data_IF_137974028114
#
_entry.id   IF_137974028114
#
_cell.length_a   1.000
_cell.length_b   1.000
_cell.length_c   1.000
_cell.angle_alpha   90.00
_cell.angle_beta   90.00
_cell.angle_gamma   90.00
#
_symmetry.space_group_name_H-M   'P 1'
#
loop_
_entity.id
_entity.type
_entity.pdbx_description
1 polymer ?
#
# COMPACT_ATOMS: atom_id res chain seq x y z
N UNK A 1 -9.17 8.24 11.08
CA UNK A 1 -8.36 7.52 10.40
C UNK A 1 -8.27 6.66 8.95
N UNK A 2 -7.81 6.61 7.82
CA UNK A 2 -8.08 5.43 6.72
C UNK A 2 -7.47 4.51 7.11
N UNK A 3 -7.85 3.42 7.15
CA UNK A 3 -7.17 2.26 7.87
C UNK A 3 -6.02 1.58 6.17
N UNK A 4 -5.05 1.06 6.21
CA UNK A 4 -4.23 0.59 5.00
C UNK A 4 -3.76 -0.49 5.65
N UNK A 5 -3.71 -1.52 4.37
CA UNK A 5 -2.99 -2.95 4.32
C UNK A 5 -2.15 -2.58 3.60
N UNK A 6 -0.54 -2.59 3.64
CA UNK A 6 0.06 -3.18 3.02
C UNK A 6 1.18 -4.62 2.67
N UNK A 7 1.03 -5.06 1.77
CA UNK A 7 1.85 -6.45 1.44
C UNK A 7 2.70 -6.19 0.75
N UNK A 8 3.85 -6.77 0.99
CA UNK A 8 5.56 -6.68 0.44
C UNK A 8 6.33 -7.00 1.26
N UNK A 9 7.50 -7.46 0.59
CA UNK A 9 8.44 -7.55 1.50
C UNK A 9 8.80 -6.66 2.41
N UNK A 10 9.89 -7.24 4.08
CA UNK A 10 10.20 -6.84 4.56
C UNK A 10 10.35 -5.76 4.93
N UNK A 11 11.90 -5.34 4.03
CA UNK A 11 12.14 -3.89 3.75
C UNK A 11 11.45 -3.17 3.55
N UNK A 12 10.42 -3.40 2.51
CA UNK A 12 9.79 -2.44 1.27
C UNK A 12 8.35 -2.38 2.36
N UNK A 13 7.87 -3.04 2.31
CA UNK A 13 6.97 -2.97 3.48
C UNK A 13 7.11 -1.65 4.71
N UNK A 14 8.28 -2.00 5.33
CA UNK A 14 8.77 -1.02 6.47
C UNK A 14 8.79 -0.12 6.14
N UNK A 15 9.45 0.29 5.15
CA UNK A 15 9.68 1.72 4.37
C UNK A 15 8.40 2.70 4.06
N UNK A 16 7.33 2.06 3.33
CA UNK A 16 5.70 2.19 3.20
C UNK A 16 5.21 2.03 4.59
N UNK A 17 5.71 1.74 5.22
CA UNK A 17 5.00 2.00 6.97
C UNK A 17 5.35 3.29 7.97
N UNK A 18 6.63 3.47 7.66
CA UNK A 18 7.20 4.08 8.18
C UNK A 18 6.54 5.95 7.80
N UNK A 19 6.61 5.57 6.22
CA UNK A 19 5.86 6.96 5.38
C UNK A 19 4.48 7.21 5.62
N UNK A 20 3.53 5.98 5.56
CA UNK A 20 2.32 6.28 5.52
C UNK A 20 1.44 6.34 7.13
N UNK A 21 2.44 5.71 8.11
CA UNK A 21 1.76 5.55 9.64
C UNK A 21 1.34 7.46 9.58
N UNK A 22 2.13 8.00 9.63
CA UNK A 22 1.36 9.55 9.85
C UNK A 22 0.44 10.07 9.40
N UNK A 23 -0.46 9.36 8.91
CA UNK A 23 -1.43 10.15 7.77
C UNK A 23 -2.68 8.81 8.12
N UNK A 24 -2.31 7.60 8.38
CA UNK A 24 -3.21 6.73 8.15
C UNK A 24 -2.91 5.49 9.02
N UNK A 25 -3.85 4.54 9.77
CA UNK A 25 -3.45 3.37 10.70
C UNK A 25 -2.92 2.22 9.31
N UNK A 26 -1.60 1.74 9.62
CA UNK A 26 -1.07 1.11 8.54
C UNK A 26 -1.07 -0.17 9.47
N UNK A 27 -1.60 -1.30 8.57
CA UNK A 27 -1.25 -2.74 8.95
C UNK A 27 -0.27 -3.23 7.62
N UNK A 28 0.62 -4.27 8.51
CA UNK A 28 1.55 -4.92 7.41
C UNK A 28 1.31 -6.28 7.47
N UNK A 29 1.51 -6.70 6.15
CA UNK A 29 1.45 -8.26 5.97
C UNK A 29 2.91 -8.48 4.82
N UNK A 30 3.76 -8.99 5.45
CA UNK A 30 4.56 -9.65 5.57
C UNK A 30 4.96 -10.58 4.47
N UNK A 31 5.28 -10.14 3.10
CA UNK A 31 5.41 -11.30 1.78
C UNK A 31 6.98 -11.98 1.82
N UNK A 32 7.11 -12.98 1.42
CA UNK A 32 8.40 -13.71 1.10
C UNK A 32 8.60 -13.22 0.10
N UNK A 33 10.30 -12.91 0.06
CA UNK A 33 11.37 -12.51 -0.95
C UNK A 33 11.05 -12.95 -2.07
N UNK A 34 10.08 -13.34 -2.59
CA UNK A 34 10.19 -13.41 -4.20
C UNK A 34 10.23 -12.65 -5.44
N UNK A 35 10.98 -12.57 -6.35
CA UNK A 35 10.72 -11.17 -7.34
C UNK A 35 9.78 -11.43 -7.99
N UNK A 36 9.28 -12.54 -8.19
CA UNK A 36 7.83 -12.24 -8.97
C UNK A 36 6.50 -12.09 -7.95
N UNK A 37 6.55 -11.70 -6.84
CA UNK A 37 5.96 -11.52 -5.76
C UNK A 37 5.03 -10.29 -6.04
N UNK A 38 3.58 -9.96 -6.13
CA UNK A 38 2.84 -8.67 -6.56
C UNK A 38 3.04 -8.03 -5.34
N UNK A 39 3.18 -6.78 -4.85
CA UNK A 39 3.26 -6.64 -3.70
C UNK A 39 1.60 -5.40 -3.63
N UNK A 40 0.92 -5.03 -2.91
CA UNK A 40 -0.52 -4.27 -3.21
C UNK A 40 -0.43 -3.77 -1.90
N UNK A 41 -1.08 -2.39 -2.03
CA UNK A 41 -1.60 -1.70 -1.16
C UNK A 41 -3.45 -1.51 -1.17
N UNK A 42 -4.01 -2.01 0.34
CA UNK A 42 -5.70 -1.50 0.31
C UNK A 42 -5.87 -0.79 1.16
N UNK A 43 -6.94 -0.05 0.77
CA UNK A 43 -7.24 0.92 1.86
C UNK A 43 -8.49 0.45 2.03
N UNK A 44 -9.28 0.49 3.43
CA UNK A 44 -10.69 0.39 4.01
C UNK A 44 -11.33 1.33 3.39
N UNK A 45 -12.54 1.24 2.43
CA UNK A 45 -13.05 1.79 2.07
C UNK A 45 -14.68 1.86 2.49
N UNK A 46 -14.91 2.99 3.05
CA UNK A 46 -16.43 2.32 3.82
C UNK A 46 -16.52 1.45 4.44
N UNK A 47 -16.91 -0.23 3.97
CA UNK A 47 -16.71 -1.43 4.79
C UNK A 47 -15.91 -2.34 4.07
N UNK A 48 -15.40 -1.65 2.71
CA UNK A 48 -15.00 -3.00 2.15
C UNK A 48 -13.10 -2.71 1.76
N UNK A 49 -12.27 -3.77 1.85
CA UNK A 49 -10.95 -3.75 1.78
C UNK A 49 -10.99 -3.56 0.30
N UNK A 50 -10.38 -2.37 -0.43
CA UNK A 50 -9.95 -1.78 -1.55
C UNK A 50 -8.61 -1.88 -2.35
N UNK A 51 -8.00 -2.82 -2.91
CA UNK A 51 -7.04 -2.78 -3.62
C UNK A 51 -7.03 -1.13 -4.36
N UNK A 52 -5.87 -0.27 -3.83
CA UNK A 52 -5.43 0.71 -4.21
C UNK A 52 -4.64 1.08 -5.57
N UNK A 53 -3.56 -0.11 -5.29
CA UNK A 53 -2.22 -0.37 -6.46
C UNK A 53 -1.68 -1.36 -6.16
N UNK A 54 -1.39 -2.24 -7.32
CA UNK A 54 -0.57 -3.35 -7.11
C UNK A 54 0.70 -2.47 -7.82
N UNK A 55 2.10 -2.88 -7.22
CA UNK A 55 3.48 -2.72 -7.92
C UNK A 55 4.03 -4.47 -8.19
N UNK A 56 5.38 -4.02 -8.41
CA UNK A 56 6.36 -4.94 -8.18
C UNK A 56 7.51 -4.42 -6.80
N UNK A 57 7.75 -5.31 -6.08
CA UNK A 57 8.76 -5.31 -4.89
C UNK A 57 10.60 -4.34 -5.46
N UNK A 58 10.45 -4.08 -7.07
CA UNK A 58 11.83 -3.71 -7.24
C UNK A 58 11.57 -2.01 -7.57
N UNK A 59 9.97 -1.66 -7.35
CA UNK A 59 9.51 -0.93 -8.27
C UNK A 59 9.71 0.94 -7.18
N UNK A 60 10.17 1.61 -7.78
CA UNK A 60 10.66 2.97 -6.69
C UNK A 60 10.00 3.44 -5.66
N UNK A 61 10.39 3.67 -4.74
CA UNK A 61 9.06 4.43 -3.50
C UNK A 61 8.56 5.41 -3.72
N UNK A 62 8.70 6.35 -4.53
CA UNK A 62 8.07 7.57 -4.78
C UNK A 62 6.86 7.48 -6.06
N UNK A 63 7.52 6.23 -6.77
CA UNK A 63 6.32 6.08 -7.81
C UNK A 63 4.88 5.42 -7.33
N UNK A 64 5.49 4.01 -6.25
CA UNK A 64 3.99 3.63 -5.43
C UNK A 64 3.41 4.61 -4.75
N UNK A 65 4.24 5.30 -4.08
CA UNK A 65 3.96 6.47 -3.22
C UNK A 65 2.65 7.69 -3.57
N UNK A 66 3.08 7.90 -5.10
CA UNK A 66 2.09 8.53 -5.52
C UNK A 66 0.82 7.96 -6.95
N UNK A 67 1.50 7.04 -6.93
CA UNK A 67 0.24 5.47 -7.63
C UNK A 67 -0.66 4.75 -6.14
N UNK A 68 -0.53 5.60 -5.30
CA UNK A 68 -1.17 5.44 -3.97
C UNK A 68 -2.28 6.45 -3.95
N UNK A 69 -1.64 7.51 -3.73
CA UNK A 69 -2.35 8.60 -3.09
C UNK A 69 -3.43 9.09 -4.34
N UNK A 70 -2.93 8.98 -5.43
CA UNK A 70 -3.82 9.42 -7.06
C UNK A 70 -5.09 8.44 -7.02
N UNK A 71 -4.59 6.59 -6.74
CA UNK A 71 -5.52 5.90 -6.88
C UNK A 71 -6.89 6.09 -5.53
N UNK A 72 -6.08 5.96 -4.91
CA UNK A 72 -7.15 6.33 -2.95
C UNK A 72 -8.41 7.72 -3.70
N UNK A 73 -7.66 8.62 -3.93
CA UNK A 73 -8.17 9.59 -3.99
C UNK A 73 -9.52 9.40 -5.09
N UNK A 74 -8.94 9.00 -6.03
CA UNK A 74 -10.36 8.41 -7.17
C UNK A 74 -11.58 7.43 -6.40
N UNK A 75 -10.61 6.39 -5.94
CA UNK A 75 -11.75 5.70 -5.37
C UNK A 75 -12.16 6.08 -4.07
N UNK A 76 -11.95 7.09 -3.63
CA UNK A 76 -13.07 7.77 -2.05
C UNK A 76 -13.80 8.36 -2.96
N UNK A 77 -13.85 9.14 -3.98
CA UNK A 77 -14.72 9.77 -4.30
C UNK A 77 -15.50 8.97 -5.38
N UNK A 78 -15.66 8.29 -5.39
CA UNK A 78 -16.64 7.03 -6.06
C UNK A 78 -17.77 6.27 -4.35
#
# INVERSE_FOLDING_TARGET
MQKILVRAPSELAHKLTETLRHRYDVRTEIQEDDSKAICEIEARITRNWITICRFAPDENLKDILTMFKVNLEIKSRR
#
